data_IF_553190328292
#
_entry.id   IF_553190328292
#
_cell.length_a   1.000
_cell.length_b   1.000
_cell.length_c   1.000
_cell.angle_alpha   90.00
_cell.angle_beta   90.00
_cell.angle_gamma   90.00
#
_symmetry.space_group_name_H-M   'P 1'
#
loop_
_entity.id
_entity.type
_entity.pdbx_description
1 polymer ?
#
# COMPACT_ATOMS: atom_id res chain seq x y z
N UNK A 1 12.11 14.69 7.93
CA UNK A 1 12.68 15.06 6.80
C UNK A 1 12.54 16.71 6.46
N UNK A 2 13.49 17.41 5.97
CA UNK A 2 12.91 18.74 5.19
C UNK A 2 14.25 18.84 4.11
N UNK A 3 14.88 17.75 3.57
CA UNK A 3 15.75 17.75 2.53
C UNK A 3 15.80 16.93 1.25
N UNK A 4 15.84 17.65 0.13
CA UNK A 4 16.11 16.06 -1.18
C UNK A 4 17.03 16.76 -2.01
N UNK A 5 17.47 15.72 -2.19
CA UNK A 5 18.98 15.72 -3.12
C UNK A 5 18.43 15.71 -5.28
N UNK A 6 18.94 16.33 -5.64
CA UNK A 6 18.77 16.58 -7.12
C UNK A 6 20.09 16.48 -7.79
N UNK A 7 19.50 15.31 -8.50
CA UNK A 7 20.73 14.75 -9.60
C UNK A 7 20.73 15.65 -11.29
N UNK A 8 21.84 16.41 -11.74
CA UNK A 8 21.98 16.91 -12.76
C UNK A 8 22.41 16.14 -13.81
N UNK A 9 22.35 16.19 -15.25
CA UNK A 9 22.63 15.92 -16.21
C UNK A 9 24.55 15.66 -16.64
N UNK A 10 24.98 17.07 -16.11
CA UNK A 10 26.31 17.21 -16.07
C UNK A 10 26.87 16.40 -14.75
N UNK A 11 26.26 15.07 -14.05
CA UNK A 11 26.73 14.65 -13.08
C UNK A 11 26.49 15.17 -11.87
N UNK A 12 25.97 17.11 -11.41
CA UNK A 12 26.42 16.94 -10.34
C UNK A 12 25.21 16.64 -9.15
N UNK A 13 25.45 17.05 -8.08
CA UNK A 13 24.32 16.44 -7.00
C UNK A 13 24.20 17.72 -5.85
N UNK A 14 22.99 18.17 -6.00
CA UNK A 14 22.74 19.15 -5.07
C UNK A 14 21.35 19.18 -4.26
N UNK A 15 22.29 19.20 -2.93
CA UNK A 15 20.99 19.08 -1.92
C UNK A 15 20.41 20.67 -1.19
N UNK A 16 18.93 20.56 -1.61
CA UNK A 16 17.93 21.29 -1.06
C UNK A 16 17.44 21.24 0.28
N UNK A 17 16.64 22.58 1.02
CA UNK A 17 15.88 22.30 2.24
C UNK A 17 14.51 22.80 1.56
N UNK A 18 13.50 21.71 1.48
CA UNK A 18 12.28 21.81 1.06
C UNK A 18 11.27 22.69 2.03
N UNK A 19 11.82 23.31 2.70
CA UNK A 19 10.84 24.87 3.74
C UNK A 19 11.33 25.58 2.91
N UNK A 20 12.57 25.86 2.90
CA UNK A 20 13.19 27.16 2.42
C UNK A 20 13.52 27.54 1.26
N UNK A 21 13.62 26.35 0.38
CA UNK A 21 13.89 25.99 -1.11
C UNK A 21 15.24 26.48 -1.34
N UNK A 22 15.72 26.87 -0.23
CA UNK A 22 17.61 26.98 -0.59
C UNK A 22 17.95 25.93 -0.86
N UNK A 23 19.58 25.98 -1.32
CA UNK A 23 20.53 25.46 -1.96
C UNK A 23 21.06 25.12 -0.66
N UNK A 24 21.01 24.30 0.14
CA UNK A 24 22.05 23.52 1.48
C UNK A 24 23.66 23.56 0.97
N UNK A 25 23.87 22.86 -0.38
CA UNK A 25 25.56 22.10 -0.65
C UNK A 25 25.13 21.64 -2.18
N UNK A 26 26.08 21.89 -2.97
CA UNK A 26 26.39 21.64 -3.89
C UNK A 26 27.78 20.18 -3.76
N UNK A 27 27.45 19.30 -4.41
CA UNK A 27 28.51 18.46 -3.90
C UNK A 27 29.26 18.45 -5.35
N UNK A 28 30.80 18.30 -4.98
CA UNK A 28 31.64 18.40 -6.49
C UNK A 28 31.42 17.07 -6.60
N UNK A 29 31.13 16.89 -8.05
CA UNK A 29 30.83 15.55 -8.92
C UNK A 29 31.92 14.91 -9.06
N UNK A 30 32.56 13.54 -8.83
CA UNK A 30 33.64 13.43 -9.70
C UNK A 30 32.92 12.34 -11.20
N UNK A 31 32.08 12.58 -11.50
CA UNK A 31 31.18 11.80 -12.42
C UNK A 31 30.68 12.92 -13.66
N UNK A 32 31.30 12.72 -14.76
CA UNK A 32 31.09 13.57 -15.89
C UNK A 32 29.83 13.17 -16.91
N UNK A 33 28.62 12.49 -15.78
CA UNK A 33 27.92 11.52 -16.69
C UNK A 33 26.47 12.00 -15.69
N UNK A 34 25.52 11.86 -16.19
CA UNK A 34 24.17 11.99 -16.01
C UNK A 34 23.42 11.54 -14.96
N UNK A 35 23.11 12.16 -14.04
CA UNK A 35 22.47 11.18 -12.66
C UNK A 35 20.87 10.51 -13.04
N UNK A 36 20.91 9.52 -13.49
CA UNK A 36 19.86 9.14 -13.92
C UNK A 36 18.69 8.31 -12.56
N UNK A 37 18.81 7.67 -11.46
CA UNK A 37 18.77 7.45 -10.41
C UNK A 37 19.44 8.16 -9.19
N UNK A 38 18.13 8.79 -8.31
CA UNK A 38 18.48 8.56 -6.99
C UNK A 38 17.57 7.74 -6.27
N UNK A 39 17.94 6.88 -6.20
CA UNK A 39 17.63 4.93 -5.42
C UNK A 39 17.48 5.37 -3.86
N UNK A 40 16.76 5.55 -2.60
CA UNK A 40 16.96 5.39 -1.65
C UNK A 40 16.45 4.23 -1.58
N UNK A 41 16.99 3.02 -1.71
CA UNK A 41 16.53 1.86 -1.23
C UNK A 41 15.37 1.00 -2.28
N UNK A 42 15.43 -0.40 -2.69
CA UNK A 42 14.95 -1.03 -3.51
C UNK A 42 14.50 -2.46 -2.55
N UNK A 43 13.33 -2.58 -3.16
CA UNK A 43 12.88 -3.96 -2.74
C UNK A 43 11.86 -4.71 -3.75
N UNK A 44 12.95 -5.77 -4.57
CA UNK A 44 12.47 -6.37 -5.41
C UNK A 44 11.44 -7.64 -5.38
N UNK A 45 10.82 -8.27 -6.30
CA UNK A 45 10.00 -9.15 -6.23
C UNK A 45 8.92 -9.69 -4.88
N UNK A 46 8.88 -8.31 -4.49
CA UNK A 46 7.32 -7.97 -3.36
C UNK A 46 6.23 -8.94 -3.77
N UNK A 47 5.49 -8.33 -4.41
CA UNK A 47 4.11 -8.83 -5.18
C UNK A 47 4.53 -9.97 -6.27
N UNK A 48 3.62 -10.97 -6.89
CA UNK A 48 3.66 -11.62 -7.77
C UNK A 48 2.87 -11.43 -9.02
N UNK A 49 2.52 -10.27 -8.62
CA UNK A 49 1.82 -9.54 -10.32
C UNK A 49 2.17 -7.80 -9.82
N UNK A 50 1.61 -7.11 -10.73
CA UNK A 50 1.79 -5.77 -10.77
C UNK A 50 1.11 -5.22 -9.71
N UNK A 51 2.06 -4.30 -9.09
CA UNK A 51 1.86 -2.97 -7.76
C UNK A 51 0.53 -2.44 -8.57
N UNK A 52 -0.59 -2.64 -8.03
CA UNK A 52 -1.90 -1.46 -8.47
C UNK A 52 -1.96 -0.47 -8.02
N UNK A 53 -2.04 0.26 -6.43
CA UNK A 53 -1.95 0.87 -6.02
C UNK A 53 -0.85 1.36 -4.80
N UNK A 54 -0.72 2.34 -4.43
CA UNK A 54 -0.27 2.50 -2.96
C UNK A 54 -1.06 3.62 -2.12
N UNK A 55 -0.85 3.35 -0.78
CA UNK A 55 -1.56 3.76 0.04
C UNK A 55 -0.98 4.39 1.43
N UNK A 56 -1.07 5.81 1.57
CA UNK A 56 0.14 6.11 3.16
C UNK A 56 -0.62 6.46 4.10
N UNK A 57 -0.97 5.72 5.12
CA UNK A 57 -1.00 6.50 6.39
C UNK A 57 -0.93 7.72 7.13
N UNK A 58 -2.17 8.75 7.05
CA UNK A 58 -1.72 10.18 7.28
C UNK A 58 -0.73 9.88 8.66
N UNK A 59 -0.22 11.10 8.77
CA UNK A 59 0.78 11.04 9.76
C UNK A 59 1.44 10.35 10.55
N UNK A 60 1.44 8.92 10.28
CA UNK A 60 2.57 7.57 10.64
C UNK A 60 3.28 6.96 9.09
N UNK A 61 4.52 6.38 9.53
CA UNK A 61 5.71 6.23 7.95
C UNK A 61 4.94 4.85 7.57
N UNK A 62 3.71 4.94 7.48
CA UNK A 62 3.03 3.28 7.16
C UNK A 62 2.26 3.21 5.71
N UNK A 63 2.66 2.44 4.77
CA UNK A 63 2.47 2.58 3.56
C UNK A 63 1.51 1.10 3.28
N UNK A 64 0.49 0.89 2.69
CA UNK A 64 0.10 -0.23 1.87
C UNK A 64 0.07 -0.85 0.46
N UNK A 65 0.73 -1.46 0.15
CA UNK A 65 0.69 -1.75 -1.33
C UNK A 65 -0.18 -3.00 -1.98
N UNK A 66 -1.11 -2.69 -3.10
CA UNK A 66 -1.88 -3.51 -3.59
C UNK A 66 -1.69 -4.21 -5.13
N UNK A 67 -1.79 -5.65 -5.15
CA UNK A 67 -1.26 -5.86 -6.00
C UNK A 67 -2.28 -6.64 -7.27
N UNK A 68 -2.48 -7.08 -8.35
CA UNK A 68 -3.31 -7.81 -9.16
C UNK A 68 -2.90 -9.29 -8.79
N UNK A 69 -2.08 -9.47 -7.75
CA UNK A 69 -2.13 -10.98 -7.22
C UNK A 69 -3.04 -11.19 -6.58
N UNK A 70 -3.91 -10.20 -6.06
CA UNK A 70 -5.12 -10.24 -4.90
C UNK A 70 -4.93 -10.00 -3.49
N UNK A 71 -3.12 -10.24 -3.39
CA UNK A 71 -2.20 -9.85 -1.93
C UNK A 71 -2.31 -8.20 -1.52
N UNK A 72 -2.39 -8.01 -0.29
CA UNK A 72 -1.81 -6.56 0.44
C UNK A 72 -1.05 -6.78 1.35
N UNK A 73 0.62 -5.56 0.73
CA UNK A 73 1.31 -5.83 1.94
C UNK A 73 1.73 -4.26 3.10
N UNK A 74 1.97 -4.42 3.90
CA UNK A 74 1.94 -3.30 4.66
C UNK A 74 3.61 -2.68 4.96
N UNK A 75 3.96 -1.60 5.04
CA UNK A 75 5.46 -1.05 5.36
C UNK A 75 5.90 -0.80 6.13
N UNK A 76 6.48 -0.54 6.96
CA UNK A 76 7.04 0.55 7.44
C UNK A 76 8.30 1.10 7.02
N UNK A 77 8.40 2.31 7.34
CA UNK A 77 8.89 2.89 6.09
C UNK A 77 10.01 4.64 7.32
N UNK A 78 10.44 4.09 8.43
CA UNK A 78 11.14 4.09 9.51
C UNK A 78 12.68 4.65 9.68
N UNK A 79 12.92 4.03 8.89
CA UNK A 79 14.40 3.42 8.75
C UNK A 79 15.07 4.59 7.96
N UNK A 80 16.49 4.89 8.45
CA UNK A 80 17.46 6.23 7.66
C UNK A 80 18.05 5.88 6.44
N UNK A 81 17.71 4.52 6.13
CA UNK A 81 18.78 3.71 4.77
C UNK A 81 17.49 3.89 3.78
N UNK A 82 16.16 4.05 4.00
CA UNK A 82 15.35 4.14 3.29
C UNK A 82 14.56 2.68 2.72
N UNK A 83 14.68 1.83 3.55
CA UNK A 83 14.84 0.82 3.10
C UNK A 83 13.25 0.59 3.80
N UNK A 84 12.05 -0.02 3.31
CA UNK A 84 11.00 -0.40 3.82
C UNK A 84 10.43 -1.74 4.41
N UNK A 85 10.73 -1.83 5.76
CA UNK A 85 10.26 -3.03 6.13
C UNK A 85 8.40 -3.65 5.92
N UNK A 86 8.72 -4.88 5.92
CA UNK A 86 7.14 -5.32 5.66
C UNK A 86 6.90 -5.78 6.95
N UNK A 87 5.56 -4.97 7.25
CA UNK A 87 4.74 -5.38 8.96
C UNK A 87 3.81 -6.74 8.62
N UNK A 88 2.81 -6.45 7.38
CA UNK A 88 2.26 -7.63 6.83
C UNK A 88 1.86 -7.95 5.81
N UNK A 89 1.73 -9.28 5.43
CA UNK A 89 1.07 -9.61 4.33
C UNK A 89 -0.40 -9.95 5.19
N UNK A 90 -1.17 -9.03 3.64
CA UNK A 90 -2.46 -9.48 3.73
C UNK A 90 -3.14 -10.39 2.61
N UNK A 91 -3.37 -11.90 3.19
CA UNK A 91 -3.79 -12.59 1.67
C UNK A 91 -5.19 -12.84 2.10
N UNK A 92 -5.85 -13.58 1.16
CA UNK A 92 -7.87 -13.28 1.50
C UNK A 92 -8.72 -13.10 0.60
N UNK A 93 -8.11 -11.82 0.03
CA UNK A 93 -9.38 -11.44 -1.17
C UNK A 93 -9.10 -12.46 -2.46
N UNK A 94 -10.51 -12.96 -2.93
CA UNK A 94 -9.89 -14.10 -3.98
C UNK A 94 -9.63 -13.04 -5.21
N UNK A 95 -10.06 -11.90 -5.31
CA UNK A 95 -9.45 -11.11 -6.94
C UNK A 95 -8.82 -10.02 -6.57
N UNK A 96 -8.57 -9.31 -7.28
CA UNK A 96 -7.76 -7.93 -7.13
C UNK A 96 -8.16 -6.72 -5.70
N UNK A 97 -7.51 -6.18 -5.24
CA UNK A 97 -8.42 -5.00 -4.60
C UNK A 97 -8.07 -3.56 -5.14
N UNK A 98 -9.51 -3.18 -4.81
CA UNK A 98 -9.54 -1.73 -5.69
C UNK A 98 -9.25 -0.64 -4.64
N UNK A 99 -9.65 -0.63 -3.72
CA UNK A 99 -9.94 0.62 -2.80
C UNK A 99 -9.54 -0.07 -1.14
N UNK A 100 -9.15 0.98 -0.48
CA UNK A 100 -7.88 0.97 1.04
C UNK A 100 -7.86 2.37 1.33
N UNK A 101 -8.95 2.10 2.63
CA UNK A 101 -8.54 3.13 3.34
C UNK A 101 -8.12 3.09 4.73
N UNK A 102 -7.60 3.91 5.55
CA UNK A 102 -7.14 4.04 7.19
C UNK A 102 -8.12 4.40 7.89
N UNK A 103 -8.52 4.03 9.37
CA UNK A 103 -9.26 4.50 10.21
C UNK A 103 -8.70 4.70 11.53
N UNK A 104 -8.68 5.71 11.70
CA UNK A 104 -8.18 6.24 12.94
C UNK A 104 -7.15 5.68 13.83
N UNK A 105 -7.91 4.57 14.23
CA UNK A 105 -7.23 3.38 15.40
C UNK A 105 -6.41 2.26 14.53
N UNK A 106 -5.35 2.71 13.76
CA UNK A 106 -4.49 2.29 12.82
C UNK A 106 -5.02 0.57 12.27
N UNK A 107 -6.35 0.61 11.63
CA UNK A 107 -6.79 -0.11 11.12
C UNK A 107 -6.84 0.03 9.40
N UNK A 108 -6.56 -0.77 8.47
CA UNK A 108 -7.14 -1.13 7.60
C UNK A 108 -8.21 -1.57 6.79
N UNK A 109 -8.82 -0.79 6.10
CA UNK A 109 -9.79 -1.26 5.28
C UNK A 109 -9.49 -1.58 4.39
N UNK A 110 -9.97 -2.50 3.45
CA UNK A 110 -9.89 -2.97 2.03
C UNK A 110 -10.85 -3.34 1.42
N UNK A 111 -11.16 -3.13 0.17
CA UNK A 111 -12.28 -3.86 -0.71
C UNK A 111 -11.96 -4.40 -2.05
N UNK A 112 -12.58 -5.01 -2.78
CA UNK A 112 -12.05 -5.61 -4.03
C UNK A 112 -13.25 -5.83 -4.85
N UNK A 113 -12.61 -6.52 -6.20
CA UNK A 113 -13.45 -7.03 -7.44
C UNK A 113 -14.21 -8.45 -6.99
N UNK A 114 -13.78 -8.79 -5.86
CA UNK A 114 -14.05 -9.94 -5.09
C UNK A 114 -15.79 -9.84 -3.94
N UNK A 115 -15.86 -8.39 -4.31
CA UNK A 115 -17.06 -8.22 -3.27
C UNK A 115 -17.25 -7.75 -1.78
N UNK A 116 -16.13 -8.19 -1.24
CA UNK A 116 -15.23 -8.45 0.08
C UNK A 116 -15.01 -7.17 0.25
N UNK A 117 -15.18 -6.91 1.88
CA UNK A 117 -14.90 -5.82 2.89
C UNK A 117 -13.94 -6.54 3.90
N UNK A 118 -12.85 -6.10 4.02
CA UNK A 118 -12.11 -6.79 4.51
C UNK A 118 -11.56 -5.36 5.92
N UNK A 119 -10.75 -5.98 6.81
CA UNK A 119 -10.31 -5.13 8.01
C UNK A 119 -9.07 -5.82 8.75
N UNK A 120 -8.30 -5.03 9.00
CA UNK A 120 -6.91 -5.45 10.07
C UNK A 120 -6.56 -4.07 10.92
N UNK A 121 -5.75 -4.55 11.79
CA UNK A 121 -4.72 -3.61 12.28
C UNK A 121 -3.86 -3.88 11.96
N UNK A 122 -3.04 -2.75 11.84
CA UNK A 122 -1.27 -2.67 11.74
C UNK A 122 -0.64 -2.67 13.17
N UNK A 123 -1.31 -2.46 13.83
CA UNK A 123 -0.76 -2.81 14.98
C UNK A 123 -1.12 -4.21 16.18
N UNK A 124 -2.07 -5.08 15.52
CA UNK A 124 -2.04 -6.21 16.22
C UNK A 124 -2.27 -7.55 14.97
N UNK A 125 -1.49 -8.17 14.43
CA UNK A 125 -1.63 -8.86 13.80
C UNK A 125 -2.60 -9.99 13.92
N UNK A 126 -3.14 -10.18 14.75
CA UNK A 126 -4.11 -11.40 15.20
C UNK A 126 -5.69 -10.33 14.56
N UNK A 127 -5.94 -9.60 14.73
CA UNK A 127 -6.85 -8.90 14.08
C UNK A 127 -7.36 -8.45 12.97
N UNK A 128 -7.84 -9.72 12.05
CA UNK A 128 -8.21 -9.93 10.55
C UNK A 128 -9.45 -10.16 10.30
N UNK A 129 -10.45 -9.27 10.02
CA UNK A 129 -12.17 -9.76 9.71
C UNK A 129 -12.44 -9.45 8.62
N UNK A 130 -13.36 -10.21 8.12
CA UNK A 130 -13.62 -10.23 6.84
C UNK A 130 -15.01 -9.35 7.29
N UNK A 131 -15.52 -8.10 7.03
CA UNK A 131 -16.96 -7.18 7.27
C UNK A 131 -17.84 -7.93 6.14
N UNK A 132 -17.14 -8.33 4.64
CA UNK A 132 -17.98 -8.73 3.70
C UNK A 132 -18.75 -9.78 3.90
N UNK A 133 -20.06 -10.05 4.46
CA UNK A 133 -21.00 -10.82 3.83
C UNK A 133 -22.09 -10.16 4.93
N UNK A 134 -22.68 -8.67 4.95
CA UNK A 134 -23.70 -8.59 5.92
C UNK A 134 -25.01 -8.27 5.13
N UNK A 135 -25.98 -9.24 5.59
CA UNK A 135 -27.32 -9.61 4.94
C UNK A 135 -27.16 -10.72 4.04
N UNK A 136 -25.97 -11.56 3.35
CA UNK A 136 -26.07 -12.43 2.41
C UNK A 136 -25.64 -13.68 3.11
N UNK A 137 -26.49 -14.72 2.91
CA UNK A 137 -26.95 -15.96 2.82
C UNK A 137 -24.99 -16.50 2.60
N UNK A 138 -24.20 -17.32 4.01
CA UNK A 138 -22.88 -17.78 4.01
C UNK A 138 -22.88 -18.89 3.01
N UNK A 139 -21.85 -18.98 1.98
CA UNK A 139 -21.44 -20.16 0.87
C UNK A 139 -22.09 -21.33 1.76
N UNK A 140 -21.53 -21.95 2.66
CA UNK A 140 -22.46 -22.83 3.83
C UNK A 140 -23.61 -23.08 3.70
N UNK A 141 -24.12 -21.91 4.16
CA UNK A 141 -25.46 -21.92 4.34
C UNK A 141 -26.75 -22.07 2.86
N UNK A 142 -25.92 -21.39 1.66
CA UNK A 142 -26.14 -21.14 0.52
C UNK A 142 -26.48 -22.58 0.03
N UNK A 143 -25.31 -23.34 0.02
CA UNK A 143 -25.53 -25.11 -0.40
C UNK A 143 -26.31 -25.68 0.55
N UNK A 144 -25.57 -25.23 1.71
CA UNK A 144 -27.31 -26.07 2.23
C UNK A 144 -28.77 -25.89 1.62
N UNK A 145 -29.58 -24.31 1.03
CA UNK A 145 -30.65 -24.03 0.99
C UNK A 145 -30.52 -24.36 -0.49
N UNK A 146 -29.30 -25.24 -1.57
CA UNK A 146 -29.48 -25.49 -2.80
C UNK A 146 -29.74 -23.88 -3.17
N UNK A 147 -29.21 -23.07 -2.65
CA UNK A 147 -28.97 -21.12 -3.88
C UNK A 147 -27.76 -22.01 -4.56
N UNK A 148 -27.80 -20.78 -5.63
CA UNK A 148 -26.42 -21.10 -6.52
C UNK A 148 -25.38 -19.55 -6.19
N UNK A 149 -24.26 -20.43 -5.85
CA UNK A 149 -23.22 -19.42 -5.11
C UNK A 149 -23.12 -17.73 -5.93
N UNK A 150 -23.10 -18.17 -7.32
CA UNK A 150 -23.37 -16.53 -7.76
C UNK A 150 -24.22 -15.69 -7.39
N UNK A 151 -25.26 -16.30 -7.47
CA UNK A 151 -26.51 -15.37 -6.20
C UNK A 151 -26.54 -14.94 -5.03
N UNK A 152 -25.24 -15.05 -4.28
CA UNK A 152 -24.91 -14.54 -3.35
C UNK A 152 -24.19 -14.12 -3.31
N UNK A 153 -23.51 -13.61 -4.37
CA UNK A 153 -22.22 -13.00 -4.40
C UNK A 153 -22.19 -11.50 -3.93
N UNK A 154 -21.17 -10.77 -3.77
CA UNK A 154 -21.42 -9.25 -3.76
C UNK A 154 -20.69 -8.52 -4.66
N UNK A 155 -21.44 -7.64 -5.57
CA UNK A 155 -21.02 -7.11 -6.50
C UNK A 155 -19.41 -6.20 -6.03
N UNK A 156 -18.65 -5.80 -6.72
CA UNK A 156 -16.91 -5.35 -6.86
C UNK A 156 -17.63 -4.04 -6.07
N UNK A 157 -16.91 -3.79 -5.43
CA UNK A 157 -16.58 -2.60 -4.31
C UNK A 157 -15.44 -2.02 -5.23
N UNK A 158 -15.94 -0.91 -5.76
CA UNK A 158 -15.42 0.43 -6.87
C UNK A 158 -14.18 1.66 -5.89
N UNK A 159 -14.72 1.71 -4.49
CA UNK A 159 -14.74 2.40 -3.35
C UNK A 159 -14.78 2.24 -2.24
N UNK A 160 -14.49 2.64 -1.42
CA UNK A 160 -14.83 3.18 0.21
C UNK A 160 -14.59 4.85 0.15
N UNK A 161 -15.31 5.50 1.21
CA UNK A 161 -15.65 6.61 1.96
C UNK A 161 -15.64 6.68 3.40
N UNK A 162 -14.49 7.38 4.09
CA UNK A 162 -14.92 7.46 5.50
C UNK A 162 -15.51 9.10 5.59
N UNK A 163 -16.58 8.90 6.68
CA UNK A 163 -16.80 10.22 7.09
C UNK A 163 -15.74 11.05 7.86
#
# INVERSE_FOLDING_TARGET
MNKFLLGGDNGKLRLYNIRTGKLIHEFQSKFDAPITVLEVGRIANVHKGAVTSLYFMPAEPIMVSTSSDNSMRTWVLDQMDGMPRQLVINEGHSLPVKTVIFSSNHEVVSAGLDGSVRKYSVMDAVTRQKLGNDGTISRAKAKKKGLDLDSIRLEPVIEIAVE
#
